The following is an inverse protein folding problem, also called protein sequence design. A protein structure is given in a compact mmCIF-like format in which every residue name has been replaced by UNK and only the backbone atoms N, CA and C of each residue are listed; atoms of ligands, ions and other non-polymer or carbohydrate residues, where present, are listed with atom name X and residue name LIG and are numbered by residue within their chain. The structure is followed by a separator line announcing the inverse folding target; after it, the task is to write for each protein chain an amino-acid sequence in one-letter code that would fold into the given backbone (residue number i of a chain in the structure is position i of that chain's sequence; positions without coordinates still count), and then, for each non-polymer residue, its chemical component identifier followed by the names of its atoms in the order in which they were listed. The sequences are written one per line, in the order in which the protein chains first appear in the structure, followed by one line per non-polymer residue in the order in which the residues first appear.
data_IF_307773819161
#
_entry.id   IF_307773819161
#
_cell.length_a   1.000
_cell.length_b   1.000
_cell.length_c   1.000
_cell.angle_alpha   90.00
_cell.angle_beta   90.00
_cell.angle_gamma   90.00
#
_symmetry.space_group_name_H-M   'P 1'
#
loop_
_entity.id
_entity.type
_entity.pdbx_description
1 polymer ?
#
# COMPACT_ATOMS: atom_id res chain seq x y z
N UNK A 1 22.67 15.55 -7.25
CA UNK A 1 21.63 14.52 -7.18
C UNK A 1 21.79 14.55 -5.14
N UNK A 2 21.30 14.64 -3.78
CA UNK A 2 20.89 14.08 -3.06
C UNK A 2 20.88 12.46 -3.07
N UNK A 3 21.84 11.57 -2.82
CA UNK A 3 21.69 10.24 -2.35
C UNK A 3 21.18 10.18 -1.38
N UNK A 4 20.00 9.37 -1.18
CA UNK A 4 19.00 8.75 -0.47
C UNK A 4 19.51 7.90 0.13
N UNK A 5 19.80 7.85 1.26
CA UNK A 5 20.31 6.77 2.24
C UNK A 5 19.38 5.34 2.24
N UNK A 6 19.14 4.33 1.86
CA UNK A 6 18.78 3.07 1.47
C UNK A 6 18.97 1.51 2.86
N UNK A 7 17.69 2.03 3.40
CA UNK A 7 18.36 0.55 4.48
C UNK A 7 17.60 -0.29 3.74
N UNK A 8 18.27 -1.47 3.62
CA UNK A 8 17.80 -2.96 2.90
C UNK A 8 17.86 -4.11 4.31
N UNK A 9 16.40 -4.57 4.20
CA UNK A 9 16.63 -5.76 4.69
C UNK A 9 16.11 -7.08 3.89
N UNK A 10 17.18 -7.95 4.14
CA UNK A 10 16.90 -9.49 3.48
C UNK A 10 16.05 -10.18 4.14
N UNK A 11 15.06 -10.26 3.58
CA UNK A 11 13.51 -11.03 4.13
C UNK A 11 13.31 -12.43 4.26
N UNK A 12 14.00 -12.94 2.53
CA UNK A 12 13.96 -14.06 2.04
C UNK A 12 14.98 -15.26 3.20
N UNK A 13 15.70 -14.91 3.59
CA UNK A 13 17.28 -15.28 4.09
C UNK A 13 17.14 -15.15 5.58
N UNK A 14 15.90 -15.21 6.34
CA UNK A 14 16.11 -14.62 7.42
C UNK A 14 14.49 -16.40 8.29
N UNK A 15 15.60 -17.13 8.67
CA UNK A 15 14.54 -18.39 9.37
C UNK A 15 14.20 -17.63 11.02
N UNK A 16 14.38 -16.78 11.24
CA UNK A 16 14.75 -16.24 12.53
C UNK A 16 12.98 -15.49 12.39
N UNK A 17 11.93 -15.44 12.99
CA UNK A 17 10.53 -14.79 12.90
C UNK A 17 10.74 -13.62 13.44
N UNK A 18 11.60 -13.38 14.79
CA UNK A 18 11.63 -12.12 16.01
C UNK A 18 12.34 -11.37 15.48
N UNK A 19 13.56 -11.29 14.25
CA UNK A 19 14.14 -10.45 12.87
C UNK A 19 12.84 -10.23 12.25
N UNK A 20 12.50 -10.74 12.06
CA UNK A 20 11.32 -10.63 10.28
C UNK A 20 10.73 -9.83 11.22
N UNK A 21 9.92 -9.97 12.57
CA UNK A 21 9.16 -9.39 13.00
C UNK A 21 9.41 -7.69 12.94
N UNK A 22 11.55 -7.39 13.41
CA UNK A 22 11.60 -6.42 13.83
C UNK A 22 11.55 -5.41 12.71
N UNK A 23 11.88 -6.03 11.56
CA UNK A 23 12.01 -5.37 10.49
C UNK A 23 10.71 -5.09 9.77
N UNK A 24 9.46 -5.58 9.87
CA UNK A 24 8.48 -5.14 9.54
C UNK A 24 7.75 -3.99 10.45
N UNK A 25 8.93 -3.96 11.91
CA UNK A 25 8.40 -2.94 12.68
C UNK A 25 9.46 -1.78 12.29
N UNK A 26 10.47 -1.68 11.79
CA UNK A 26 11.15 -0.34 11.40
C UNK A 26 10.78 -0.07 10.41
N UNK A 27 10.11 -0.64 8.97
CA UNK A 27 9.33 -0.47 7.90
C UNK A 27 8.06 0.32 8.00
N UNK A 28 7.24 -0.57 8.79
CA UNK A 28 5.94 0.30 9.25
C UNK A 28 6.33 1.54 10.18
N UNK A 29 7.09 1.76 10.62
CA UNK A 29 7.47 3.21 11.46
C UNK A 29 7.96 4.23 10.37
N UNK A 30 8.72 3.71 9.01
CA UNK A 30 9.12 4.57 8.26
C UNK A 30 7.72 5.06 7.40
N UNK A 31 6.57 3.92 7.33
CA UNK A 31 5.61 4.42 6.45
C UNK A 31 4.90 5.46 7.29
N UNK A 32 4.46 5.34 8.49
CA UNK A 32 4.08 6.69 9.62
C UNK A 32 4.57 7.31 9.49
N UNK A 33 6.15 7.52 9.63
CA UNK A 33 6.57 9.10 9.13
C UNK A 33 7.16 9.41 8.29
N UNK A 34 5.90 9.03 7.18
CA UNK A 34 6.00 9.94 5.80
C UNK A 34 7.16 9.22 4.59
N UNK A 35 8.11 8.41 5.05
CA UNK A 35 8.57 7.50 4.30
C UNK A 35 8.26 6.49 3.62
N UNK A 36 9.25 6.36 2.56
CA UNK A 36 8.94 5.18 1.36
C UNK A 36 9.60 3.80 1.58
N UNK A 37 8.62 2.64 1.91
CA UNK A 37 8.95 1.82 2.00
C UNK A 37 8.54 0.65 0.53
N UNK A 38 9.72 0.30 -0.27
CA UNK A 38 9.69 -0.59 -1.23
C UNK A 38 9.38 -1.99 -0.44
N UNK A 39 8.64 -3.06 -1.05
CA UNK A 39 8.21 -4.43 -0.45
C UNK A 39 7.79 -5.42 -1.58
N UNK A 40 7.96 -6.98 -1.37
CA UNK A 40 6.97 -7.82 -2.52
C UNK A 40 5.95 -7.40 -2.11
N UNK A 41 5.19 -8.27 -3.17
CA UNK A 41 3.93 -8.34 -3.08
C UNK A 41 3.91 -9.76 -4.33
N UNK A 42 3.03 -10.79 -4.29
CA UNK A 42 2.86 -12.11 -5.34
C UNK A 42 2.68 -11.35 -6.87
N UNK A 43 2.70 -10.22 -6.79
CA UNK A 43 2.72 -9.80 -8.28
C UNK A 43 4.28 -8.88 -8.64
N UNK A 44 4.13 -8.47 -8.19
CA UNK A 44 5.76 -7.08 -8.15
C UNK A 44 6.08 -6.24 -7.17
N UNK A 45 7.25 -6.45 -6.97
CA UNK A 45 7.51 -5.17 -5.82
C UNK A 45 6.70 -3.87 -6.17
N UNK A 46 6.14 -3.59 -4.61
CA UNK A 46 5.64 -1.92 -4.66
C UNK A 46 6.95 -1.34 -4.08
N UNK A 47 6.27 0.22 -4.48
CA UNK A 47 7.00 1.20 -3.60
C UNK A 47 5.85 1.84 -2.79
N UNK A 48 5.67 1.50 -1.57
CA UNK A 48 4.44 2.07 -0.77
C UNK A 48 5.09 3.93 0.29
N UNK A 49 3.97 3.79 0.39
CA UNK A 49 4.08 5.15 1.48
C UNK A 49 2.28 5.34 1.53
N UNK A 50 2.05 5.86 3.05
CA UNK A 50 0.68 6.24 3.97
C UNK A 50 -0.16 6.98 2.46
N UNK A 51 -0.84 6.53 2.10
CA UNK A 51 -2.02 6.85 1.31
C UNK A 51 -2.37 8.08 1.68
N UNK A 52 -2.67 8.52 2.99
CA UNK A 52 -3.97 10.03 3.53
C UNK A 52 -2.56 10.50 3.83
N UNK A 53 -1.62 10.83 3.26
CA UNK A 53 -0.20 11.56 3.49
C UNK A 53 0.29 11.95 1.77
N UNK A 54 -0.13 13.00 1.64
CA UNK A 54 -0.14 13.88 -0.21
C UNK A 54 1.79 14.03 -0.13
N UNK A 55 2.20 14.45 1.28
CA UNK A 55 3.93 14.63 0.87
C UNK A 55 4.58 13.29 1.13
N UNK A 56 4.04 12.15 1.70
CA UNK A 56 4.79 10.89 2.03
C UNK A 56 4.86 9.98 0.46
N UNK A 57 3.05 10.51 -0.62
CA UNK A 57 2.96 9.95 -1.60
C UNK A 57 4.06 10.91 -2.62
N UNK A 58 4.19 12.13 -2.68
CA UNK A 58 4.54 12.69 -3.60
C UNK A 58 6.69 12.18 -3.70
N UNK A 59 7.08 11.60 -2.24
CA UNK A 59 8.42 10.82 -2.78
C UNK A 59 8.04 9.57 -3.26
N UNK A 60 6.85 8.98 -3.85
CA UNK A 60 7.06 7.42 -4.69
C UNK A 60 6.75 8.33 -5.91
N UNK A 61 5.98 9.35 -6.59
CA UNK A 61 6.31 9.89 -7.52
C UNK A 61 7.67 10.46 -8.24
N UNK A 62 8.03 10.98 -7.14
CA UNK A 62 9.88 11.37 -7.09
C UNK A 62 10.67 10.68 -7.62
N UNK A 63 10.83 9.50 -6.27
CA UNK A 63 11.80 8.50 -6.94
C UNK A 63 11.37 7.29 -8.26
N UNK A 64 10.03 6.97 -8.82
CA UNK A 64 9.81 6.79 -10.03
C UNK A 64 9.69 7.45 -11.26
N UNK A 65 9.80 9.00 -11.10
CA UNK A 65 9.94 9.54 -12.22
C UNK A 65 8.66 9.67 -13.11
N UNK A 66 7.19 9.44 -12.31
CA UNK A 66 6.52 8.99 -12.66
C UNK A 66 5.68 10.28 -13.03
N UNK A 67 4.90 10.46 -14.07
CA UNK A 67 3.90 11.53 -14.19
C UNK A 67 2.58 11.99 -12.72
N UNK A 68 2.59 12.87 -12.49
CA UNK A 68 1.33 12.52 -10.98
C UNK A 68 -0.15 12.50 -11.46
N UNK A 69 -0.46 12.40 -13.14
CA UNK A 69 -2.17 11.80 -13.56
C UNK A 69 -2.15 10.55 -13.63
N UNK A 70 -0.76 10.20 -13.05
CA UNK A 70 -0.94 8.05 -12.84
C UNK A 70 -1.51 7.72 -11.91
N UNK A 71 -2.71 7.85 -11.25
CA UNK A 71 -2.98 7.00 -10.07
C UNK A 71 -2.40 5.97 -9.37
N UNK A 72 -2.62 5.71 -8.11
CA UNK A 72 -1.49 4.70 -7.59
C UNK A 72 -2.67 3.86 -7.04
N UNK A 73 -2.23 2.22 -6.41
CA UNK A 73 -3.14 1.65 -6.17
C UNK A 73 -3.40 2.02 -4.43
N UNK A 74 -4.38 1.47 -3.62
CA UNK A 74 -4.30 1.54 -1.73
C UNK A 74 -4.18 0.14 -1.61
N UNK A 75 -3.42 0.15 -1.08
CA UNK A 75 -3.08 -1.55 -0.45
C UNK A 75 -3.81 -1.43 1.06
N UNK A 76 -4.45 -2.59 1.12
CA UNK A 76 -5.10 -3.06 2.76
C UNK A 76 -5.17 -4.35 3.09
N UNK A 77 -4.86 -4.47 4.14
CA UNK A 77 -4.56 -6.04 5.09
C UNK A 77 -5.63 -6.54 5.43
N UNK A 78 -7.11 -5.84 5.75
CA UNK A 78 -8.37 -6.29 5.69
C UNK A 78 -9.13 -5.49 5.27
N UNK A 79 -10.29 -6.57 5.03
CA UNK A 79 -11.58 -6.10 4.75
C UNK A 79 -12.47 -4.22 5.45
N UNK A 80 -12.49 -4.42 6.51
CA UNK A 80 -12.65 -3.44 7.66
C UNK A 80 -12.29 -2.11 7.12
N UNK A 81 -11.12 -2.16 6.82
CA UNK A 81 -10.20 -0.74 6.79
C UNK A 81 -11.15 -0.16 5.06
N UNK A 82 -11.99 -1.19 4.54
CA UNK A 82 -12.54 -0.55 3.30
C UNK A 82 -13.48 0.95 3.58
N UNK A 83 -14.32 0.91 5.22
CA UNK A 83 -15.26 1.30 5.25
C UNK A 83 -14.73 2.86 5.72
N UNK A 84 -13.55 3.15 5.44
CA UNK A 84 -12.59 4.68 6.12
C UNK A 84 -12.49 5.03 4.58
N UNK A 85 -12.03 4.22 3.59
CA UNK A 85 -11.97 4.52 2.15
C UNK A 85 -12.58 4.86 0.75
N UNK A 86 -14.07 4.37 1.42
CA UNK A 86 -14.80 4.29 -0.03
C UNK A 86 -16.22 4.50 0.57
N UNK A 87 -17.01 4.84 -0.19
CA UNK A 87 -18.62 5.03 0.12
C UNK A 87 -18.96 3.84 0.33
N UNK A 88 -19.31 2.91 -1.01
CA UNK A 88 -20.23 1.45 -1.40
C UNK A 88 -19.24 0.74 -2.26
N UNK A 89 -20.04 -0.33 -1.50
CA UNK A 89 -19.52 -1.94 -2.10
C UNK A 89 -20.62 -1.92 -3.01
N UNK A 90 -20.47 -2.62 -3.86
CA UNK A 90 -21.68 -3.14 -4.88
C UNK A 90 -21.47 -4.31 -4.87
N UNK A 91 -22.57 -5.16 -4.96
CA UNK A 91 -23.04 -6.77 -5.24
C UNK A 91 -21.52 -7.48 -5.77
N UNK A 92 -21.36 -7.20 -6.79
CA UNK A 92 -20.26 -7.40 -7.85
C UNK A 92 -19.09 -7.48 -7.64
N UNK A 93 -18.68 -6.61 -7.09
CA UNK A 93 -17.74 -6.46 -6.18
C UNK A 93 -17.44 -6.98 -4.88
N UNK A 94 -18.22 -7.33 -4.25
CA UNK A 94 -18.26 -8.13 -2.64
C UNK A 94 -18.21 -9.35 -3.50
N UNK A 95 -18.51 -10.03 -4.39
CA UNK A 95 -18.44 -11.76 -5.16
C UNK A 95 -16.88 -11.57 -5.63
N UNK A 96 -16.19 -10.51 -6.21
CA UNK A 96 -15.29 -10.15 -6.60
C UNK A 96 -13.86 -10.82 -5.61
N UNK A 97 -14.16 -9.89 -4.05
CA UNK A 97 -13.32 -9.78 -3.25
C UNK A 97 -13.27 -11.18 -2.67
N UNK A 98 -14.90 -11.88 -2.11
CA UNK A 98 -14.82 -13.15 -1.79
C UNK A 98 -13.84 -14.43 -2.73
N UNK A 99 -13.76 -13.97 -3.89
CA UNK A 99 -13.26 -14.87 -4.43
C UNK A 99 -11.73 -14.85 -5.14
N UNK A 100 -11.55 -13.26 -4.96
CA UNK A 100 -9.88 -12.84 -5.00
C UNK A 100 -8.94 -12.44 -4.43
N UNK A 101 -9.74 -11.76 -2.93
CA UNK A 101 -9.18 -11.33 -2.06
C UNK A 101 -8.42 -12.40 -0.80
N UNK A 102 -7.70 -12.45 -0.39
CA UNK A 102 -6.11 -11.61 -1.03
C UNK A 102 -5.71 -12.07 -2.07
N UNK A 103 -5.27 -11.27 -2.90
CA UNK A 103 -4.72 -11.73 -4.39
C UNK A 103 -4.66 -10.74 -5.51
N UNK A 104 -4.32 -11.34 -6.74
CA UNK A 104 -3.68 -10.14 -7.45
C UNK A 104 -4.84 -9.50 -7.93
N UNK A 105 -5.51 -8.99 -7.56
CA UNK A 105 -7.28 -8.34 -7.85
C UNK A 105 -7.27 -7.11 -7.92
N UNK A 106 -7.48 -6.05 -8.48
CA UNK A 106 -7.68 -4.64 -8.14
C UNK A 106 -8.84 -4.14 -8.71
N UNK A 107 -9.56 -3.06 -7.83
CA UNK A 107 -10.93 -2.99 -8.16
C UNK A 107 -11.02 -1.82 -7.66
N UNK A 108 -11.65 -0.63 -8.23
CA UNK A 108 -11.67 0.66 -8.45
C UNK A 108 -13.46 1.11 -7.32
N UNK A 109 -13.23 2.26 -6.54
CA UNK A 109 -14.14 2.17 -5.64
C UNK A 109 -14.07 3.85 -5.89
N UNK A 110 -15.91 4.39 -5.31
CA UNK A 110 -15.82 5.62 -5.36
C UNK A 110 -15.03 6.13 -4.21
N UNK A 111 -14.22 6.77 -4.07
CA UNK A 111 -13.54 7.46 -2.79
C UNK A 111 -14.07 7.61 -1.54
N UNK A 112 -13.98 7.26 -0.10
CA UNK A 112 -14.41 8.21 0.58
C UNK A 112 -13.41 8.04 1.59
N UNK A 113 -13.31 9.57 2.56
CA UNK A 113 -12.70 10.29 3.47
C UNK A 113 -11.27 10.75 3.34
N UNK A 114 -10.18 10.26 4.20
CA UNK A 114 -9.07 11.30 3.86
C UNK A 114 -7.67 10.44 2.83
N UNK A 115 -8.34 10.17 1.62
CA UNK A 115 -7.43 9.59 0.65
C UNK A 115 -6.91 10.75 0.07
N UNK A 116 -5.24 11.02 0.09
CA UNK A 116 -4.47 12.12 -0.04
C UNK A 116 -4.95 12.37 -1.80
N UNK A 117 -5.02 13.20 -2.22
CA UNK A 117 -5.46 13.84 -4.16
C UNK A 117 -4.97 13.08 -4.80
N UNK A 118 -3.28 13.23 -4.27
CA UNK A 118 -2.12 12.19 -5.95
C UNK A 118 -2.41 10.94 -5.75
N UNK A 119 -2.89 10.40 -4.66
CA UNK A 119 -3.29 8.89 -4.86
C UNK A 119 -4.24 8.93 -6.46
N UNK A 120 -4.91 9.57 -6.60
CA UNK A 120 -6.23 9.23 -7.15
C UNK A 120 -6.09 10.17 -8.19
N UNK A 121 -5.00 11.21 -8.15
CA UNK A 121 -4.70 11.85 -9.38
C UNK A 121 -6.06 13.21 -9.38
N UNK A 122 -6.47 13.44 -8.50
CA UNK A 122 -8.03 14.02 -8.79
C UNK A 122 -9.16 13.54 -8.55
N UNK A 123 -9.28 12.15 -8.98
CA UNK A 123 -10.52 11.24 -9.70
C UNK A 123 -11.12 10.99 -8.42
N UNK A 124 -12.62 11.13 -8.62
CA UNK A 124 -13.68 11.11 -7.44
C UNK A 124 -13.38 9.07 -7.33
N UNK A 125 -12.60 8.17 -7.66
CA UNK A 125 -12.53 7.01 -7.63
C UNK A 125 -11.19 6.61 -7.32
N UNK A 126 -10.78 5.59 -6.18
CA UNK A 126 -9.81 4.94 -5.79
C UNK A 126 -9.84 3.43 -6.21
N UNK A 127 -8.71 2.93 -6.67
CA UNK A 127 -8.09 1.90 -6.67
C UNK A 127 -7.56 0.72 -5.82
N UNK A 128 -8.60 -0.14 -5.46
CA UNK A 128 -7.63 -0.86 -4.03
C UNK A 128 -8.03 -2.60 -3.94
N UNK A 129 -6.93 -2.53 -3.77
CA UNK A 129 -6.66 -4.45 -3.86
C UNK A 129 -5.68 -4.94 -1.95
N UNK A 130 -6.35 -5.94 -1.96
CA UNK A 130 -5.19 -6.82 -0.53
C UNK A 130 -4.25 -7.89 -1.29
N UNK A 131 -3.38 -7.46 -0.94
CA UNK A 131 -2.42 -8.14 -1.57
C UNK A 131 -2.01 -9.37 -1.02
N UNK A 132 -1.84 -10.84 -1.32
CA UNK A 132 -1.43 -12.01 -0.68
C UNK A 132 -0.61 -12.43 -0.10
N UNK A 133 0.64 -11.60 -0.64
CA UNK A 133 1.88 -11.74 0.07
C UNK A 133 1.59 -11.59 1.70
N UNK A 134 2.27 -12.43 2.59
CA UNK A 134 2.11 -12.58 3.71
C UNK A 134 2.99 -11.43 4.42
N UNK A 135 4.46 -11.09 3.91
CA UNK A 135 4.71 -10.00 4.29
C UNK A 135 4.18 -7.96 4.15
N UNK A 136 3.95 -8.34 2.82
CA UNK A 136 3.34 -7.12 2.04
C UNK A 136 1.68 -7.11 3.42
N UNK A 137 0.68 -8.03 2.95
CA UNK A 137 0.20 -8.02 4.93
C UNK A 137 0.87 -7.31 6.38
N UNK A 138 1.39 -8.13 6.46
CA UNK A 138 2.34 -7.69 8.28
C UNK A 138 2.49 -6.16 8.30
N UNK A 139 2.88 -5.84 6.89
CA UNK A 139 3.53 -4.63 6.35
C UNK A 139 2.55 -3.66 6.89
N UNK A 140 1.30 -4.08 6.26
CA UNK A 140 0.33 -2.60 6.25
C UNK A 140 -0.67 -2.77 7.60
N UNK A 141 -0.53 -3.98 7.77
CA UNK A 141 -0.91 -4.24 9.58
C UNK A 141 -0.28 -3.68 10.54
N UNK A 142 1.13 -3.39 10.45
CA UNK A 142 1.61 -3.07 11.46
C UNK A 142 1.91 -1.65 11.34
N UNK A 143 1.58 -1.03 9.98
CA UNK A 143 1.85 0.55 9.89
C UNK A 143 0.22 1.66 9.74
N UNK A 144 -1.00 0.42 10.03
CA UNK A 144 -2.27 0.50 10.32
C UNK A 144 -2.36 1.54 11.62
#
# INVERSE_FOLDING_TARGET
MSYKQTKIFNVDKINDEDKKREYISDAAMWISEGEVVAFPTETVYGLGANALDEKAIAKIFEAKGRPSDNPLIVHIANREQLSELITDITPAAEKLMEAFWPGPLTIIFKKKGPIAPNVTAGLDTVAIRMPSHPLALKLIEAAN
#
